data_IF_512351751020
#
_entry.id   IF_512351751020
#
_cell.length_a   1.000
_cell.length_b   1.000
_cell.length_c   1.000
_cell.angle_alpha   90.00
_cell.angle_beta   90.00
_cell.angle_gamma   90.00
#
_symmetry.space_group_name_H-M   'P 1'
#
loop_
_entity.id
_entity.type
_entity.pdbx_description
1 polymer ?
#
# COMPACT_ATOMS: atom_id res chain seq x y z
N UNK A 1 -22.66 -23.39 -1.64
CA UNK A 1 -22.14 -22.11 -2.27
C UNK A 1 -21.46 -22.18 -0.88
N UNK A 2 -20.01 -23.39 -0.43
CA UNK A 2 -19.40 -22.51 0.61
C UNK A 2 -18.61 -21.42 0.28
N UNK A 3 -18.35 -20.50 1.04
CA UNK A 3 -17.29 -19.47 1.32
C UNK A 3 -16.05 -19.83 1.08
N UNK A 4 -15.00 -19.82 -0.65
CA UNK A 4 -14.19 -19.34 -0.94
C UNK A 4 -13.42 -18.47 -0.20
N UNK A 5 -12.68 -18.75 1.50
CA UNK A 5 -12.67 -17.66 2.02
C UNK A 5 -10.80 -18.44 2.93
N UNK A 6 -10.40 -17.83 2.24
CA UNK A 6 -8.71 -17.75 2.74
C UNK A 6 -8.68 -17.49 3.92
N UNK A 7 -7.79 -18.21 4.60
CA UNK A 7 -7.43 -17.81 6.26
C UNK A 7 -6.22 -16.95 6.09
N UNK A 8 -6.31 -16.26 7.82
CA UNK A 8 -5.42 -15.16 7.32
C UNK A 8 -4.15 -15.60 7.24
N UNK A 9 -3.17 -17.08 7.61
CA UNK A 9 -2.19 -17.69 7.32
C UNK A 9 -1.93 -18.16 6.49
N UNK A 10 -3.05 -18.16 5.56
CA UNK A 10 -2.75 -18.45 3.83
C UNK A 10 -2.77 -16.94 3.30
N UNK A 11 -3.07 -16.17 3.57
CA UNK A 11 -2.90 -15.00 2.98
C UNK A 11 -1.79 -14.41 3.29
N UNK A 12 -1.18 -14.20 4.38
CA UNK A 12 -0.06 -14.43 4.84
C UNK A 12 0.98 -14.84 4.14
N UNK A 13 0.78 -16.59 4.32
CA UNK A 13 1.62 -17.59 3.39
C UNK A 13 2.33 -16.60 2.01
N UNK A 14 1.26 -16.61 1.34
CA UNK A 14 0.86 -16.01 0.16
C UNK A 14 1.76 -14.54 -0.59
N UNK A 15 1.55 -13.68 0.81
CA UNK A 15 2.04 -12.46 0.71
C UNK A 15 3.32 -12.05 0.76
N UNK A 16 4.19 -13.48 2.14
CA UNK A 16 5.69 -13.37 2.48
C UNK A 16 6.22 -14.53 0.84
N UNK A 17 5.41 -15.28 0.14
CA UNK A 17 5.96 -15.74 -0.72
C UNK A 17 6.42 -15.07 -2.02
N UNK A 18 5.14 -14.84 -2.03
CA UNK A 18 5.52 -13.25 -3.31
C UNK A 18 6.78 -12.06 -3.22
N UNK A 19 6.95 -11.75 -1.95
CA UNK A 19 8.10 -10.55 -1.28
C UNK A 19 9.32 -11.32 -1.42
N UNK A 20 9.74 -12.98 -0.62
CA UNK A 20 10.25 -13.61 -1.62
C UNK A 20 10.92 -13.94 -2.25
N UNK A 21 9.96 -13.90 -3.44
CA UNK A 21 10.78 -14.13 -4.78
C UNK A 21 10.75 -12.96 -5.16
N UNK A 22 9.96 -12.29 -5.38
CA UNK A 22 10.55 -10.57 -5.94
C UNK A 22 11.43 -9.65 -5.36
N UNK A 23 12.17 -10.44 -4.47
CA UNK A 23 13.48 -10.04 -3.52
C UNK A 23 14.94 -10.77 -3.97
N UNK A 24 15.03 -11.81 -4.87
CA UNK A 24 15.80 -12.45 -5.62
C UNK A 24 16.39 -11.72 -6.58
N UNK A 25 16.72 -10.23 -6.65
CA UNK A 25 16.93 -9.89 -7.52
C UNK A 25 18.60 -9.54 -8.39
N UNK A 26 18.95 -9.50 -9.21
CA UNK A 26 20.43 -9.15 -9.71
C UNK A 26 21.13 -8.31 -9.47
N UNK A 27 22.05 -8.08 -8.70
CA UNK A 27 22.74 -6.97 -8.46
C UNK A 27 23.12 -6.45 -10.08
N UNK A 28 22.36 -5.16 -10.20
CA UNK A 28 22.92 -3.84 -11.24
C UNK A 28 23.80 -3.25 -11.45
N UNK A 29 24.43 -3.30 -10.12
CA UNK A 29 26.04 -2.66 -9.90
C UNK A 29 25.60 -0.74 -9.15
N UNK A 30 24.15 -0.51 -9.43
CA UNK A 30 23.93 0.52 -9.07
C UNK A 30 23.32 0.31 -7.86
N UNK A 31 23.86 0.80 -6.71
CA UNK A 31 23.29 0.47 -4.71
C UNK A 31 22.15 1.27 -5.17
N UNK A 32 21.93 2.54 -5.59
CA UNK A 32 20.20 3.19 -4.73
C UNK A 32 19.12 2.36 -5.99
N UNK A 33 19.47 1.62 -6.71
CA UNK A 33 18.78 1.12 -8.00
C UNK A 33 18.48 -0.61 -7.31
N UNK A 34 19.63 -1.08 -6.59
CA UNK A 34 19.54 -2.33 -5.81
C UNK A 34 19.07 -2.09 -4.94
N UNK A 35 18.61 -1.23 -3.99
CA UNK A 35 17.79 -0.85 -2.51
C UNK A 35 16.82 -1.13 -2.95
N UNK A 36 16.10 -0.34 -4.07
CA UNK A 36 15.01 0.15 -4.57
C UNK A 36 14.36 -1.38 -4.68
N UNK A 37 14.96 -1.75 -5.72
CA UNK A 37 14.67 -2.88 -6.42
C UNK A 37 14.52 -4.31 -4.81
N UNK A 38 15.53 -4.09 -3.83
CA UNK A 38 14.90 -5.29 -3.02
C UNK A 38 13.48 -4.69 -1.90
N UNK A 39 13.54 -3.15 -2.12
CA UNK A 39 12.80 -2.62 -0.63
C UNK A 39 11.25 -2.28 -0.69
N UNK A 40 10.76 -2.31 -2.62
CA UNK A 40 9.62 -1.68 -2.77
C UNK A 40 8.51 -3.70 -3.36
N UNK A 41 9.28 -4.77 -2.79
CA UNK A 41 8.61 -5.92 -2.71
C UNK A 41 8.67 -6.34 -1.26
N UNK A 42 9.95 -5.75 -0.81
CA UNK A 42 9.29 -5.93 1.05
C UNK A 42 8.04 -5.34 1.47
N UNK A 43 8.12 -3.86 1.08
CA UNK A 43 7.09 -2.97 1.77
C UNK A 43 5.78 -3.44 1.48
N UNK A 44 5.29 -3.87 -0.47
CA UNK A 44 4.63 -4.82 -1.12
C UNK A 44 4.12 -5.93 0.29
N UNK A 45 5.11 -6.29 0.30
CA UNK A 45 4.74 -7.58 1.06
C UNK A 45 4.11 -7.31 2.97
N UNK A 46 5.22 -6.17 3.10
CA UNK A 46 4.57 -5.64 4.29
C UNK A 46 2.63 -5.11 4.41
N UNK A 47 2.33 -4.49 3.48
CA UNK A 47 1.24 -4.15 2.74
C UNK A 47 0.04 -5.18 3.15
N UNK A 48 0.50 -6.05 1.85
CA UNK A 48 -0.31 -7.35 1.69
C UNK A 48 -0.43 -7.87 3.40
N UNK A 49 0.46 -8.39 4.11
CA UNK A 49 0.22 -8.67 5.56
C UNK A 49 -0.84 -7.72 6.26
N UNK A 50 -0.30 -6.27 6.49
CA UNK A 50 -1.34 -5.48 7.09
C UNK A 50 -2.93 -5.52 6.50
N UNK A 51 -3.20 -5.74 4.64
CA UNK A 51 -4.49 -5.85 4.46
C UNK A 51 -5.08 -7.66 5.32
N UNK A 52 -4.10 -8.19 5.39
CA UNK A 52 -4.68 -9.66 5.97
C UNK A 52 -5.01 -9.31 7.61
N UNK A 53 -4.25 -8.49 7.94
CA UNK A 53 -4.51 -8.13 9.47
C UNK A 53 -5.97 -7.12 9.61
N UNK A 54 -5.84 -6.29 8.78
CA UNK A 54 -7.43 -5.43 8.23
C UNK A 54 -8.46 -6.36 8.54
N UNK A 55 -8.86 -7.78 7.24
CA UNK A 55 -9.37 -8.68 7.29
C UNK A 55 -10.26 -9.06 8.63
N UNK A 56 -8.74 -10.39 8.82
CA UNK A 56 -9.52 -10.95 10.20
C UNK A 56 -8.98 -10.67 11.52
N UNK A 57 -8.22 -9.58 11.64
CA UNK A 57 -7.63 -8.76 13.07
C UNK A 57 -8.94 -8.08 13.76
N UNK A 58 -9.30 -8.37 15.34
CA UNK A 58 -10.19 -7.92 15.67
C UNK A 58 -9.89 -6.88 16.67
N UNK A 59 -8.18 -6.63 16.99
CA UNK A 59 -7.97 -5.70 17.85
C UNK A 59 -7.83 -4.33 17.17
N UNK A 60 -8.63 -3.86 17.45
CA UNK A 60 -8.70 -1.77 16.91
C UNK A 60 -7.44 -1.37 17.04
N UNK A 61 -6.51 -1.57 18.25
CA UNK A 61 -4.87 -1.09 18.23
C UNK A 61 -4.07 -1.44 16.92
N UNK A 62 -4.16 -3.03 16.93
CA UNK A 62 -3.56 -3.41 15.55
C UNK A 62 -3.99 -3.11 14.33
N UNK A 63 -5.32 -3.72 14.34
CA UNK A 63 -5.61 -2.80 12.84
C UNK A 63 -5.52 -1.35 12.50
N UNK A 64 -5.49 -0.53 13.89
CA UNK A 64 -4.63 1.00 13.25
C UNK A 64 -3.34 0.85 12.99
N UNK A 65 -2.86 0.29 13.12
CA UNK A 65 -1.30 0.19 12.91
C UNK A 65 -1.59 -0.44 12.00
N UNK A 66 -2.25 -1.56 11.29
CA UNK A 66 -1.89 -1.71 9.81
C UNK A 66 -2.76 -1.06 9.11
N UNK A 67 -3.15 -0.13 9.56
CA UNK A 67 -3.85 1.18 8.43
C UNK A 67 -2.79 1.98 8.42
N UNK A 68 -1.90 2.21 9.30
CA UNK A 68 -0.61 3.20 9.12
C UNK A 68 0.63 2.24 8.39
N UNK A 69 0.94 1.05 8.59
CA UNK A 69 2.16 0.52 8.02
C UNK A 69 1.01 0.72 6.18
N UNK A 70 -0.05 0.39 5.87
CA UNK A 70 -0.67 0.37 4.43
C UNK A 70 -0.34 2.47 3.94
N UNK A 71 -0.60 3.05 4.68
CA UNK A 71 -0.32 4.23 3.76
C UNK A 71 1.00 4.59 3.94
N UNK A 72 1.75 4.75 4.85
CA UNK A 72 3.35 4.69 4.58
C UNK A 72 3.68 3.96 3.97
N UNK A 73 4.03 2.62 4.25
CA UNK A 73 4.63 1.97 2.86
C UNK A 73 4.40 1.89 1.83
N UNK A 74 3.18 2.74 1.28
CA UNK A 74 2.84 3.25 -0.12
C UNK A 74 3.71 4.34 -0.33
N UNK A 75 3.63 5.39 0.24
CA UNK A 75 4.15 6.57 0.06
C UNK A 75 5.81 6.46 -0.42
N UNK A 76 6.39 5.60 0.72
CA UNK A 76 7.86 4.66 0.55
C UNK A 76 7.96 4.57 -0.73
N UNK A 77 7.26 3.02 -1.24
CA UNK A 77 7.46 2.92 -2.60
C UNK A 77 7.20 3.92 -3.80
N UNK A 78 6.23 5.24 -3.48
CA UNK A 78 6.27 5.91 -4.59
C UNK A 78 7.75 6.75 -4.66
N UNK A 79 7.86 7.29 -3.17
CA UNK A 79 9.41 7.75 -3.08
C UNK A 79 10.88 7.42 -3.76
N UNK A 80 10.66 6.06 -3.31
CA UNK A 80 11.60 5.16 -3.65
C UNK A 80 11.77 4.94 -5.41
N UNK A 81 10.35 4.85 -5.94
CA UNK A 81 10.48 4.92 -7.41
C UNK A 81 10.70 6.25 -8.03
N UNK A 82 10.59 7.21 -7.29
CA UNK A 82 10.92 8.52 -7.92
C UNK A 82 12.57 8.81 -7.51
N UNK A 83 12.63 8.48 -6.86
CA UNK A 83 14.36 8.30 -6.21
C UNK A 83 15.47 8.00 -7.41
N UNK A 84 14.59 6.68 -8.09
CA UNK A 84 15.78 6.13 -8.66
C UNK A 84 15.10 6.39 -10.42
N UNK A 85 14.40 7.22 -10.85
CA UNK A 85 13.51 8.03 -12.23
C UNK A 85 12.44 6.99 -12.16
N UNK A 86 12.17 5.95 -12.04
CA UNK A 86 11.23 5.13 -12.43
C UNK A 86 9.83 6.00 -12.58
N UNK A 87 8.87 5.75 -13.68
CA UNK A 87 7.64 6.33 -13.19
C UNK A 87 6.26 6.33 -11.89
N UNK A 88 5.40 6.91 -11.41
CA UNK A 88 4.97 6.79 -10.38
C UNK A 88 3.33 5.74 -10.98
N UNK A 89 3.35 4.63 -10.13
CA UNK A 89 2.07 4.36 -10.65
C UNK A 89 1.01 5.05 -10.31
N UNK A 90 -0.01 4.80 -11.07
CA UNK A 90 -1.72 6.10 -10.66
C UNK A 90 -1.96 5.32 -9.76
N UNK A 91 -2.45 6.87 -8.88
CA UNK A 91 -2.65 7.14 -7.55
C UNK A 91 -4.16 6.24 -7.51
N UNK A 92 -3.87 4.88 -6.53
CA UNK A 92 -5.15 3.96 -6.46
C UNK A 92 -5.33 4.82 -5.23
N UNK A 93 -7.44 5.09 -5.71
CA UNK A 93 -7.99 5.84 -4.16
C UNK A 93 -8.18 4.68 -2.91
N UNK A 94 -7.61 5.71 -1.92
CA UNK A 94 -7.70 4.94 -0.65
C UNK A 94 -9.20 3.98 -0.85
N UNK A 95 -9.08 3.32 0.38
CA UNK A 95 -10.43 2.56 0.64
C UNK A 95 -11.45 3.64 1.09
N UNK A 96 -11.71 4.68 0.70
CA UNK A 96 -12.65 5.46 1.69
C UNK A 96 -14.21 5.13 2.13
N UNK A 97 -14.17 4.45 3.13
CA UNK A 97 -15.51 4.19 4.01
C UNK A 97 -16.39 5.16 3.59
N UNK A 98 -17.53 5.20 2.65
CA UNK A 98 -18.65 5.46 2.36
C UNK A 98 -19.47 6.18 3.63
N UNK A 99 -19.15 7.29 4.74
CA UNK A 99 -20.37 8.12 5.10
C UNK A 99 -20.44 9.25 3.81
N UNK A 100 -21.58 9.42 2.87
CA UNK A 100 -22.02 10.49 2.11
C UNK A 100 -22.50 11.44 3.26
N UNK A 101 -21.74 12.52 2.94
CA UNK A 101 -22.27 14.00 3.60
C UNK A 101 -22.62 14.44 2.32
N UNK A 102 -23.74 14.88 2.02
CA UNK A 102 -24.41 15.35 0.68
C UNK A 102 -24.59 16.89 1.06
N UNK A 103 -23.59 17.94 0.05
CA UNK A 103 -24.52 19.50 0.06
C UNK A 103 -23.84 20.28 0.52
N UNK A 104 -23.06 21.06 -0.04
CA UNK A 104 -23.15 22.54 -0.38
C UNK A 104 -22.50 23.72 -1.12
N UNK A 105 -23.18 23.51 -2.64
CA UNK A 105 -22.92 23.96 -3.73
C UNK A 105 -22.41 25.51 -3.09
N UNK A 106 -21.47 26.48 -3.33
CA UNK A 106 -21.15 27.73 -3.10
C UNK A 106 -20.16 28.23 -4.35
N UNK A 107 -20.55 29.92 -5.20
CA UNK A 107 -20.19 29.92 -6.15
C UNK A 107 -18.31 30.62 -6.13
N UNK A 108 -17.98 30.53 -7.39
CA UNK A 108 -16.95 31.30 -7.74
C UNK A 108 -17.60 33.00 -7.69
N UNK A 109 -16.67 33.99 -7.07
CA UNK A 109 -16.65 35.04 -7.16
C UNK A 109 -15.22 35.81 -7.24
N UNK A 110 -14.47 36.11 -8.30
CA UNK A 110 -13.40 37.06 -8.72
C UNK A 110 -13.93 38.36 -8.35
N UNK A 111 -13.11 39.16 -7.43
CA UNK A 111 -13.13 40.14 -7.35
C UNK A 111 -11.74 41.31 -7.48
N UNK A 112 -11.45 41.55 -7.92
CA UNK A 112 -9.90 42.17 -8.40
C UNK A 112 -10.23 43.02 -8.06
N UNK A 113 -9.33 44.27 -7.05
CA UNK A 113 -8.86 45.68 -7.06
C UNK A 113 -8.20 45.80 -6.01
#
# INVERSE_FOLDING_TARGET
MASDGASFFEEVDAAMGRMMSAMEVERSGDIDADFVAMMEPHHQGAIDMAIAELRFGKNEQLRRIAQEIIIDQQQEIAAMRIAVGKSLPASAPAPTNGKKMTGMHHQHEEKTK
#
